data_IF_087442174711
#
_entry.id   IF_087442174711
#
_cell.length_a   1.000
_cell.length_b   1.000
_cell.length_c   1.000
_cell.angle_alpha   90.00
_cell.angle_beta   90.00
_cell.angle_gamma   90.00
#
_symmetry.space_group_name_H-M   'P 1'
#
loop_
_entity.id
_entity.type
_entity.pdbx_description
1 polymer ?
#
# COMPACT_ATOMS: atom_id res chain seq x y z
N UNK A 1 17.82 28.18 -27.43
CA UNK A 1 17.84 28.08 -25.56
C UNK A 1 17.01 28.65 -24.52
N UNK A 2 16.76 28.16 -23.52
CA UNK A 2 15.71 28.21 -22.45
C UNK A 2 14.42 28.14 -22.09
N UNK A 3 13.68 26.90 -21.67
CA UNK A 3 12.38 26.63 -20.88
C UNK A 3 12.52 28.17 -20.00
N UNK A 4 10.73 28.51 -19.72
CA UNK A 4 9.98 28.51 -18.85
C UNK A 4 8.99 29.54 -19.23
N UNK A 5 7.38 28.65 -19.38
CA UNK A 5 6.27 29.33 -18.71
C UNK A 5 5.27 28.50 -17.98
N UNK A 6 5.71 27.71 -17.39
CA UNK A 6 4.55 26.86 -16.72
C UNK A 6 4.30 28.03 -15.13
N UNK A 7 2.92 27.58 -14.73
CA UNK A 7 2.42 27.88 -13.57
C UNK A 7 1.42 29.25 -14.28
N UNK A 8 0.56 29.23 -14.69
CA UNK A 8 -0.40 30.14 -14.71
C UNK A 8 -1.86 29.51 -15.34
N UNK A 9 -2.53 28.22 -14.53
CA UNK A 9 -3.59 27.29 -14.65
C UNK A 9 -4.08 27.11 -13.77
N UNK A 10 -3.61 26.64 -12.59
CA UNK A 10 -4.09 25.83 -11.41
C UNK A 10 -5.02 26.90 -10.14
N UNK A 11 -4.40 28.25 -10.23
CA UNK A 11 -5.17 29.19 -9.35
C UNK A 11 -6.58 29.66 -9.79
N UNK A 12 -6.29 29.65 -11.08
CA UNK A 12 -8.23 29.93 -11.30
C UNK A 12 -8.69 29.18 -11.37
N UNK A 13 -8.83 28.00 -11.00
CA UNK A 13 -9.19 26.71 -11.01
C UNK A 13 -9.92 26.45 -9.33
N UNK A 14 -9.19 26.82 -8.61
CA UNK A 14 -9.51 26.87 -7.31
C UNK A 14 -10.16 28.18 -6.46
N UNK A 15 -9.88 28.99 -7.22
CA UNK A 15 -10.90 30.35 -7.23
C UNK A 15 -12.23 30.45 -7.61
N UNK A 16 -12.37 29.14 -8.74
CA UNK A 16 -13.98 29.73 -9.02
C UNK A 16 -14.83 28.54 -8.56
N UNK A 17 -14.16 27.27 -8.06
CA UNK A 17 -14.38 26.47 -7.31
C UNK A 17 -15.53 26.47 -5.58
N UNK A 18 -14.63 27.88 -5.09
CA UNK A 18 -14.92 28.14 -4.14
C UNK A 18 -15.52 29.33 -3.82
N UNK A 19 -16.44 30.10 -4.69
CA UNK A 19 -17.30 31.00 -4.52
C UNK A 19 -18.86 30.76 -5.26
N UNK A 20 -19.11 30.41 -4.25
CA UNK A 20 -20.62 29.89 -4.93
C UNK A 20 -22.06 31.30 -4.85
N UNK A 21 -21.31 32.32 -5.07
CA UNK A 21 -22.32 33.50 -5.21
C UNK A 21 -22.32 34.81 -6.23
N UNK A 22 -23.34 34.18 -7.19
CA UNK A 22 -24.36 34.98 -8.22
C UNK A 22 -23.92 34.72 -9.18
N UNK A 23 -25.24 34.83 -10.28
CA UNK A 23 -24.81 34.90 -11.92
C UNK A 23 -26.23 33.85 -12.25
N UNK A 24 -27.24 34.51 -12.55
CA UNK A 24 -28.21 33.93 -13.56
C UNK A 24 -28.13 34.90 -14.76
N UNK A 25 -28.05 34.04 -15.65
CA UNK A 25 -27.68 34.45 -17.26
C UNK A 25 -26.26 34.21 -18.00
N UNK A 26 -25.46 33.54 -17.66
CA UNK A 26 -24.14 33.29 -18.60
C UNK A 26 -23.84 31.35 -18.62
N UNK A 27 -25.07 30.60 -18.29
CA UNK A 27 -24.92 29.09 -18.45
C UNK A 27 -24.41 28.42 -19.66
N UNK A 28 -24.88 29.18 -20.79
CA UNK A 28 -25.06 28.31 -22.38
C UNK A 28 -24.22 28.70 -22.45
N UNK A 29 -23.20 29.67 -23.05
CA UNK A 29 -22.40 29.83 -24.17
C UNK A 29 -21.00 29.20 -23.14
N UNK A 30 -20.64 29.07 -21.95
CA UNK A 30 -20.05 28.18 -21.54
C UNK A 30 -19.41 27.26 -21.29
N UNK A 31 -21.12 26.11 -21.55
CA UNK A 31 -21.50 24.56 -21.98
C UNK A 31 -20.91 24.27 -23.49
N UNK A 32 -20.77 25.27 -24.16
CA UNK A 32 -20.63 25.35 -25.41
C UNK A 32 -19.49 24.92 -25.38
N UNK A 33 -18.26 26.20 -25.44
CA UNK A 33 -16.82 26.20 -25.31
C UNK A 33 -16.33 25.28 -24.82
N UNK A 34 -16.74 24.38 -23.54
CA UNK A 34 -16.09 23.64 -22.83
C UNK A 34 -16.25 22.03 -23.51
N UNK A 35 -17.58 21.87 -23.74
CA UNK A 35 -17.93 21.30 -24.76
C UNK A 35 -17.14 20.96 -26.35
N UNK A 36 -17.04 21.82 -26.67
CA UNK A 36 -16.77 22.06 -27.89
C UNK A 36 -15.16 21.62 -27.89
N UNK A 37 -14.01 22.13 -27.16
CA UNK A 37 -12.99 21.92 -26.51
C UNK A 37 -12.33 20.55 -26.24
N UNK A 38 -13.28 19.84 -25.19
CA UNK A 38 -13.18 18.47 -25.02
C UNK A 38 -13.54 17.33 -26.04
N UNK A 39 -14.88 17.88 -26.66
CA UNK A 39 -14.98 16.65 -28.15
C UNK A 39 -13.53 17.05 -29.04
N UNK A 40 -12.97 18.12 -29.60
CA UNK A 40 -11.67 18.51 -30.41
C UNK A 40 -10.16 18.00 -29.74
N UNK A 41 -10.18 17.52 -28.68
CA UNK A 41 -9.68 17.15 -27.87
C UNK A 41 -9.96 15.59 -27.73
N UNK A 42 -10.98 14.99 -28.06
CA UNK A 42 -11.45 13.59 -27.52
C UNK A 42 -11.16 12.84 -28.92
N UNK A 43 -10.93 13.31 -30.12
CA UNK A 43 -10.09 12.72 -31.23
C UNK A 43 -8.66 12.50 -31.32
N UNK A 44 -8.19 13.15 -30.67
CA UNK A 44 -6.52 12.81 -29.86
C UNK A 44 -6.79 12.02 -29.05
N UNK A 45 -7.77 12.10 -28.10
CA UNK A 45 -7.74 10.93 -26.62
C UNK A 45 -8.32 9.74 -26.71
N UNK A 46 -9.21 9.64 -27.90
CA UNK A 46 -10.58 8.28 -27.92
C UNK A 46 -9.53 7.70 -29.40
N UNK A 47 -8.10 7.42 -29.10
CA UNK A 47 -7.82 6.36 -29.56
C UNK A 47 -6.63 5.54 -28.39
N UNK A 48 -6.86 5.74 -27.31
CA UNK A 48 -6.54 5.33 -25.81
C UNK A 48 -7.25 4.87 -24.69
N UNK A 49 -8.70 4.50 -25.39
CA UNK A 49 -9.68 3.98 -23.78
C UNK A 49 -9.35 2.57 -24.04
N UNK A 50 -8.28 2.15 -24.35
CA UNK A 50 -7.83 0.40 -23.33
C UNK A 50 -6.68 1.20 -21.83
N UNK A 51 -5.41 2.13 -22.03
CA UNK A 51 -4.97 2.63 -21.08
C UNK A 51 -5.58 3.27 -19.58
N UNK A 52 -6.68 3.51 -20.05
CA UNK A 52 -7.48 4.63 -18.56
C UNK A 52 -8.58 3.28 -18.07
N UNK A 53 -8.62 2.64 -18.44
CA UNK A 53 -9.09 1.64 -17.76
C UNK A 53 -8.56 0.63 -17.00
N UNK A 54 -6.87 -0.07 -17.68
CA UNK A 54 -6.06 -0.74 -17.01
C UNK A 54 -5.22 -0.07 -16.00
N UNK A 55 -5.38 1.40 -16.15
CA UNK A 55 -4.77 2.11 -15.21
C UNK A 55 -5.74 2.64 -13.77
N UNK A 56 -7.03 2.06 -14.37
CA UNK A 56 -7.76 2.24 -12.97
C UNK A 56 -8.35 0.75 -12.15
N UNK A 57 -8.28 -0.18 -12.87
CA UNK A 57 -7.85 -1.62 -12.52
C UNK A 57 -6.73 -1.81 -11.09
N UNK A 58 -5.46 -1.43 -12.33
CA UNK A 58 -4.07 -1.16 -11.85
C UNK A 58 -4.24 0.03 -9.77
N UNK A 59 -4.95 0.62 -10.10
CA UNK A 59 -5.25 1.32 -8.64
C UNK A 59 -6.63 0.23 -7.68
N UNK A 60 -7.08 -0.55 -8.00
CA UNK A 60 -7.70 -1.66 -7.01
C UNK A 60 -6.96 -3.43 -6.49
N UNK A 61 -5.53 -3.60 -7.29
CA UNK A 61 -4.71 -4.24 -7.11
C UNK A 61 -3.47 -3.92 -7.01
N UNK A 62 -3.20 -2.81 -6.12
CA UNK A 62 -2.78 -2.05 -5.24
C UNK A 62 -2.60 -3.03 -3.82
N UNK A 63 -3.62 -3.29 -3.15
CA UNK A 63 -4.01 -3.82 -2.51
C UNK A 63 -3.52 -4.98 -1.25
N UNK A 64 -2.05 -5.54 -2.53
CA UNK A 64 -1.26 -6.35 -1.58
C UNK A 64 0.04 -6.73 -3.09
N UNK A 65 0.67 -5.65 -2.40
CA UNK A 65 2.12 -5.39 -3.38
C UNK A 65 2.82 -6.95 -3.25
N UNK A 66 3.54 -7.68 -3.40
CA UNK A 66 4.63 -8.49 -2.78
C UNK A 66 5.79 -7.54 -2.12
N UNK A 67 6.30 -6.38 -2.63
CA UNK A 67 7.00 -5.28 -1.66
C UNK A 67 6.10 -5.15 -0.16
N UNK A 68 4.48 -5.08 0.06
CA UNK A 68 4.23 -5.12 1.50
C UNK A 68 4.30 -6.14 2.44
N UNK A 69 4.44 -7.52 1.90
CA UNK A 69 4.73 -8.43 2.88
C UNK A 69 6.17 -8.73 3.29
N UNK A 70 6.89 -8.51 2.15
CA UNK A 70 8.62 -8.08 2.19
C UNK A 70 8.67 -7.34 3.54
N UNK A 71 8.16 -6.26 3.47
CA UNK A 71 8.52 -5.05 4.27
C UNK A 71 7.70 -5.64 5.67
N UNK A 72 6.62 -5.90 5.56
CA UNK A 72 6.43 -6.18 7.01
C UNK A 72 7.17 -7.49 7.72
N UNK A 73 7.44 -8.46 6.84
CA UNK A 73 8.69 -9.34 7.31
C UNK A 73 9.48 -8.71 8.38
N UNK A 74 10.20 -7.68 7.41
CA UNK A 74 11.38 -7.27 8.17
C UNK A 74 10.89 -6.03 8.96
N UNK A 75 10.11 -5.68 9.32
CA UNK A 75 9.17 -4.73 10.68
C UNK A 75 9.30 -6.24 11.40
N UNK A 76 8.83 -6.92 11.15
CA UNK A 76 8.16 -7.87 12.18
C UNK A 76 9.77 -8.32 12.57
N UNK A 77 10.87 -8.94 11.68
CA UNK A 77 12.47 -9.26 12.29
C UNK A 77 13.09 -8.36 13.06
N UNK A 78 12.53 -6.74 12.86
CA UNK A 78 13.41 -6.01 13.54
C UNK A 78 12.38 -6.01 15.09
N UNK A 79 11.25 -6.44 14.91
CA UNK A 79 10.55 -5.88 16.86
C UNK A 79 10.96 -7.28 17.50
N UNK A 80 11.15 -8.52 16.49
CA UNK A 80 11.65 -9.68 17.65
C UNK A 80 13.16 -10.14 17.54
N UNK A 81 13.38 -9.49 16.89
CA UNK A 81 15.47 -9.47 17.15
C UNK A 81 15.72 -8.42 18.10
N UNK A 82 15.04 -7.69 18.18
CA UNK A 82 15.42 -6.19 19.28
C UNK A 82 16.59 -6.56 20.20
N UNK A 83 16.01 -7.58 21.25
CA UNK A 83 16.67 -7.92 22.46
C UNK A 83 17.62 -9.00 21.91
N UNK A 84 18.89 -8.60 22.58
CA UNK A 84 20.12 -10.14 22.08
C UNK A 84 20.14 -11.23 23.13
N UNK A 85 19.26 -11.61 23.69
CA UNK A 85 18.78 -13.00 24.50
C UNK A 85 18.10 -13.91 22.90
N UNK A 86 17.87 -13.22 22.14
CA UNK A 86 17.04 -14.00 21.23
C UNK A 86 18.16 -15.03 19.81
N UNK A 87 17.56 -16.11 19.81
CA UNK A 87 19.16 -16.99 19.11
C UNK A 87 18.65 -16.69 17.33
N UNK A 88 19.59 -15.11 16.81
CA UNK A 88 18.87 -14.45 15.62
C UNK A 88 20.32 -15.72 14.11
N UNK A 89 19.38 -16.21 13.32
CA UNK A 89 19.37 -16.96 12.30
C UNK A 89 18.97 -18.67 12.67
N UNK A 90 18.21 -19.01 13.84
CA UNK A 90 17.70 -20.09 14.09
C UNK A 90 16.13 -19.77 13.52
N UNK A 91 15.91 -18.48 13.96
CA UNK A 91 14.10 -18.16 13.39
C UNK A 91 14.31 -17.79 12.20
N UNK A 92 13.34 -18.23 11.67
CA UNK A 92 13.05 -17.76 10.05
C UNK A 92 11.59 -17.11 10.60
N UNK A 93 11.65 -15.66 9.70
CA UNK A 93 10.02 -15.03 9.59
C UNK A 93 9.77 -14.91 8.10
N UNK A 94 8.32 -15.26 7.67
CA UNK A 94 7.91 -15.34 6.84
C UNK A 94 6.73 -14.42 6.35
N UNK A 95 6.45 -13.56 5.83
CA UNK A 95 4.75 -13.02 5.57
C UNK A 95 4.22 -13.29 4.28
N UNK A 96 3.30 -13.66 4.72
CA UNK A 96 2.29 -13.82 3.72
C UNK A 96 0.71 -13.75 3.57
N UNK A 97 0.55 -12.40 2.47
CA UNK A 97 -1.21 -11.78 2.69
C UNK A 97 -1.02 -10.84 3.87
N UNK A 98 -0.49 -10.56 4.72
CA UNK A 98 -0.36 -10.15 6.13
C UNK A 98 -0.12 -10.56 7.18
N UNK A 99 -0.48 -12.19 6.85
CA UNK A 99 0.15 -13.45 7.96
C UNK A 99 1.57 -13.59 7.93
N UNK A 100 2.17 -13.54 9.54
CA UNK A 100 3.29 -13.80 9.27
C UNK A 100 3.35 -15.36 10.11
N UNK A 101 4.21 -16.06 9.40
CA UNK A 101 4.72 -17.20 9.93
C UNK A 101 6.39 -17.58 10.64
N UNK A 102 5.65 -17.51 11.63
CA UNK A 102 7.63 -18.02 12.91
C UNK A 102 7.70 -19.44 12.79
N UNK A 103 8.94 -19.95 12.32
CA UNK A 103 9.40 -21.33 12.26
C UNK A 103 11.21 -20.99 13.04
N UNK A 104 11.13 -21.96 13.90
CA UNK A 104 12.74 -22.23 14.12
C UNK A 104 12.50 -22.92 15.50
N UNK A 105 14.05 -23.30 15.88
CA UNK A 105 14.31 -23.88 17.08
C UNK A 105 14.54 -22.32 18.46
N UNK A 106 13.36 -22.66 19.59
CA UNK A 106 13.95 -21.45 20.56
C UNK A 106 14.56 -22.42 22.06
N UNK A 107 15.45 -21.83 22.58
CA UNK A 107 15.64 -22.68 23.75
C UNK A 107 14.50 -22.41 24.76
N UNK A 108 13.33 -21.62 25.02
CA UNK A 108 12.80 -21.36 25.87
C UNK A 108 11.51 -21.41 25.43
N UNK A 109 10.25 -21.97 26.29
CA UNK A 109 8.46 -22.17 26.30
C UNK A 109 8.51 -20.38 26.52
N UNK A 110 9.04 -19.98 27.44
CA UNK A 110 8.67 -18.26 27.43
C UNK A 110 8.64 -17.47 26.53
N UNK A 111 9.76 -17.62 25.86
CA UNK A 111 10.52 -16.84 24.23
C UNK A 111 9.44 -17.00 23.24
N UNK A 112 9.08 -18.45 23.37
CA UNK A 112 7.94 -18.63 21.96
C UNK A 112 6.89 -17.74 22.10
N UNK A 113 6.42 -17.74 23.13
CA UNK A 113 5.03 -17.19 23.58
C UNK A 113 5.28 -15.58 23.16
N UNK A 114 6.11 -15.26 23.94
CA UNK A 114 6.61 -13.65 24.08
C UNK A 114 7.06 -12.97 22.56
N UNK A 115 7.72 -13.69 21.68
CA UNK A 115 7.97 -13.93 20.44
C UNK A 115 6.68 -13.47 19.09
N UNK A 116 5.64 -14.43 19.54
CA UNK A 116 4.61 -14.67 18.84
C UNK A 116 3.57 -13.54 19.73
N UNK A 117 3.45 -12.94 20.59
CA UNK A 117 2.83 -11.51 21.07
C UNK A 117 3.54 -10.80 20.26
N UNK A 118 4.68 -10.56 20.40
CA UNK A 118 5.45 -9.35 19.86
C UNK A 118 5.41 -9.25 18.23
N UNK A 119 5.35 -10.28 17.57
CA UNK A 119 5.01 -10.48 16.25
C UNK A 119 3.57 -10.22 16.28
N UNK A 120 2.31 -10.50 16.31
CA UNK A 120 1.04 -9.91 16.27
C UNK A 120 0.59 -8.44 16.99
N UNK A 121 1.41 -7.80 17.81
CA UNK A 121 1.41 -6.46 18.20
C UNK A 121 2.19 -5.74 17.02
N UNK A 122 2.87 -5.92 15.91
CA UNK A 122 3.61 -5.02 14.58
C UNK A 122 2.12 -5.09 13.78
N UNK A 123 1.95 -3.58 14.01
CA UNK A 123 0.84 -2.93 12.83
C UNK A 123 1.26 -3.35 11.08
N UNK A 124 0.32 -3.49 11.11
CA UNK A 124 -0.10 -4.60 9.35
C UNK A 124 -0.11 -6.04 9.52
N UNK A 125 -0.01 -6.57 10.72
CA UNK A 125 0.19 -8.14 10.99
C UNK A 125 -1.98 -8.20 11.66
N UNK A 126 -2.11 -9.29 10.22
CA UNK A 126 -3.36 -9.48 10.18
C UNK A 126 -3.53 -10.91 11.14
N UNK A 127 -2.60 -11.50 10.91
CA UNK A 127 -2.82 -13.17 11.81
C UNK A 127 -1.10 -13.35 12.07
N UNK A 128 -0.93 -14.54 13.13
CA UNK A 128 0.27 -15.00 13.66
C UNK A 128 0.11 -16.44 13.86
N UNK A 129 0.83 -16.79 12.78
CA UNK A 129 1.14 -19.03 12.92
C UNK A 129 2.42 -18.90 13.31
N UNK A 130 2.18 -19.94 14.58
CA UNK A 130 3.63 -19.81 15.41
C UNK A 130 3.66 -21.47 15.09
N UNK A 131 5.08 -21.61 14.61
CA UNK A 131 5.88 -22.90 14.35
C UNK A 131 6.86 -23.13 15.05
N UNK A 132 7.08 -22.19 16.60
CA UNK A 132 8.63 -22.45 16.87
C UNK A 132 8.79 -23.17 17.70
N UNK A 133 9.39 -24.51 18.17
CA UNK A 133 10.05 -25.43 18.73
C UNK A 133 10.59 -25.25 19.73
N UNK A 134 10.75 -26.20 20.70
CA UNK A 134 11.74 -26.32 21.79
C UNK A 134 12.81 -27.34 21.13
N UNK A 135 14.08 -27.23 21.40
CA UNK A 135 15.43 -28.16 21.05
C UNK A 135 15.14 -29.60 21.27
N UNK A 136 14.65 -30.36 20.08
CA UNK A 136 13.91 -32.17 20.60
C UNK A 136 12.82 -31.95 20.79
N UNK A 137 11.83 -30.91 20.99
CA UNK A 137 10.49 -31.22 20.25
C UNK A 137 10.21 -31.39 18.95
N UNK A 138 9.22 -32.38 18.80
CA UNK A 138 8.63 -32.30 17.26
C UNK A 138 8.23 -30.77 16.62
N UNK A 139 8.55 -30.09 15.29
CA UNK A 139 8.47 -29.43 14.75
C UNK A 139 6.76 -29.58 14.55
N UNK A 140 6.26 -28.33 15.08
CA UNK A 140 4.59 -28.19 14.61
C UNK A 140 4.67 -27.96 12.82
N UNK A 141 3.90 -28.65 12.17
CA UNK A 141 3.20 -28.48 10.98
C UNK A 141 2.18 -27.47 10.55
N UNK A 142 2.18 -26.84 9.32
CA UNK A 142 1.49 -25.45 8.66
C UNK A 142 0.34 -26.66 8.73
N UNK A 143 -0.75 -26.06 8.63
CA UNK A 143 -2.08 -26.36 8.33
C UNK A 143 -2.98 -26.14 7.55
#
# INVERSE_FOLDING_TARGET
MRKLLGLLGLGAALKYLLDPEKGSGRRTMLRDRVGGMLRSRSRRLGAQTQDVSEAVEKGKDLKKTPTDDVTLARKVETEIFRDDDVPKGQINVNAENGKIVLRGEVGEQEMIVDLEERARNVQGVSDVENLLHLPGAPAPMHE
#
